data_IF_766209717823
#
_entry.id   IF_766209717823
#
_cell.length_a   1.000
_cell.length_b   1.000
_cell.length_c   1.000
_cell.angle_alpha   90.00
_cell.angle_beta   90.00
_cell.angle_gamma   90.00
#
_symmetry.space_group_name_H-M   'P 1'
#
loop_
_entity.id
_entity.type
_entity.pdbx_description
1 polymer ?
#
# COMPACT_ATOMS: atom_id res chain seq x y z
N UNK A 1 -22.95 0.18 -2.59
CA UNK A 1 -22.27 0.02 -3.82
C UNK A 1 -21.02 1.05 -4.38
N UNK A 2 -20.38 0.52 -4.68
CA UNK A 2 -18.99 1.16 -5.25
C UNK A 2 -19.63 2.21 -5.99
N UNK A 3 -19.05 3.51 -5.90
CA UNK A 3 -19.63 4.36 -7.20
C UNK A 3 -18.29 4.17 -8.81
N UNK A 4 -18.59 4.78 -9.47
CA UNK A 4 -18.10 4.82 -10.94
C UNK A 4 -16.10 5.25 -10.39
N UNK A 5 -16.33 6.20 -9.70
CA UNK A 5 -14.87 6.82 -9.01
C UNK A 5 -14.18 5.84 -8.47
N UNK A 6 -14.67 5.34 -7.10
CA UNK A 6 -14.27 3.67 -6.61
C UNK A 6 -13.75 2.57 -7.33
N UNK A 7 -14.40 2.51 -8.60
CA UNK A 7 -13.79 1.56 -9.40
C UNK A 7 -12.77 1.89 -10.49
N UNK A 8 -12.60 3.27 -11.32
CA UNK A 8 -11.79 3.96 -11.64
C UNK A 8 -10.10 4.25 -10.58
N UNK A 9 -10.58 4.45 -9.59
CA UNK A 9 -9.65 4.51 -8.42
C UNK A 9 -8.89 3.13 -7.95
N UNK A 10 -9.58 2.05 -7.87
CA UNK A 10 -8.94 0.69 -7.65
C UNK A 10 -8.43 0.35 -8.71
N UNK A 11 -8.23 0.62 -10.15
CA UNK A 11 -7.60 -0.08 -11.13
C UNK A 11 -6.36 1.17 -11.11
N UNK A 12 -6.63 2.38 -10.85
CA UNK A 12 -5.17 2.99 -10.82
C UNK A 12 -4.40 2.44 -9.43
N UNK A 13 -5.10 1.77 -8.54
CA UNK A 13 -4.30 1.11 -7.11
C UNK A 13 -3.54 -0.05 -7.94
N UNK A 14 -4.42 -0.88 -8.29
CA UNK A 14 -3.84 -2.06 -8.92
C UNK A 14 -2.50 -1.68 -9.87
N UNK A 15 -2.85 -0.60 -10.84
CA UNK A 15 -1.13 -0.41 -11.23
C UNK A 15 -0.13 0.01 -10.42
N UNK A 16 -0.04 1.02 -9.44
CA UNK A 16 0.38 0.78 -8.98
C UNK A 16 0.73 0.06 -8.36
N UNK A 17 0.65 -1.21 -7.66
CA UNK A 17 1.13 -2.20 -6.92
C UNK A 17 2.01 -3.14 -7.41
N UNK A 18 1.52 -3.53 -8.69
CA UNK A 18 1.94 -3.80 -9.85
C UNK A 18 3.32 -3.31 -10.69
N UNK A 19 3.24 -1.71 -10.46
CA UNK A 19 4.33 -1.45 -10.80
C UNK A 19 6.18 -1.39 -10.26
N UNK A 20 7.05 -2.00 -10.81
CA UNK A 20 8.24 -2.66 -10.41
C UNK A 20 8.62 -1.57 -9.99
N UNK A 21 8.46 -0.04 -10.25
CA UNK A 21 9.44 1.47 -9.63
C UNK A 21 8.80 0.95 -8.62
N UNK A 22 7.21 1.28 -8.43
CA UNK A 22 6.75 1.61 -6.88
C UNK A 22 7.29 0.50 -6.11
N UNK A 23 7.74 -1.21 -6.68
CA UNK A 23 7.81 -1.65 -5.45
C UNK A 23 9.40 -1.87 -5.15
N UNK A 24 10.24 -1.29 -6.30
CA UNK A 24 11.33 -0.93 -6.25
C UNK A 24 11.91 0.11 -4.62
N UNK A 25 10.99 0.93 -5.12
CA UNK A 25 10.62 2.05 -4.66
C UNK A 25 10.71 2.39 -3.12
N UNK A 26 9.74 1.28 -2.79
CA UNK A 26 9.49 1.10 -1.50
C UNK A 26 10.15 -0.30 -0.76
N UNK A 27 11.32 -1.12 -1.66
CA UNK A 27 11.98 -1.89 -0.99
C UNK A 27 13.25 -1.02 -0.55
N UNK A 28 13.76 -0.59 -1.12
CA UNK A 28 14.95 0.17 -1.18
C UNK A 28 14.91 1.21 -0.12
N UNK A 29 13.68 2.39 0.23
CA UNK A 29 12.97 3.23 1.54
C UNK A 29 13.16 2.02 2.55
N UNK A 30 13.13 1.02 2.84
CA UNK A 30 12.89 0.21 3.92
C UNK A 30 14.22 -0.15 4.11
N UNK A 31 14.82 -0.86 2.72
CA UNK A 31 15.98 -1.29 3.21
C UNK A 31 17.28 -0.12 3.70
N UNK A 32 17.15 1.29 3.27
CA UNK A 32 17.50 2.77 3.67
C UNK A 32 17.47 2.99 5.12
N UNK A 33 16.09 3.03 5.74
CA UNK A 33 15.48 3.16 7.12
C UNK A 33 16.34 1.75 8.08
N UNK A 34 16.18 0.89 7.45
CA UNK A 34 16.75 -0.48 8.26
C UNK A 34 18.38 -0.15 8.65
N UNK A 35 19.24 0.50 6.68
CA UNK A 35 20.86 0.40 7.76
C UNK A 35 20.64 1.58 8.22
N UNK A 36 20.19 2.77 8.50
CA UNK A 36 20.05 4.00 9.37
C UNK A 36 19.32 3.47 10.54
N UNK A 37 19.15 2.74 10.87
CA UNK A 37 18.55 1.95 12.21
C UNK A 37 20.04 1.47 12.78
N UNK A 38 20.34 0.41 12.02
CA UNK A 38 21.93 -0.30 12.19
C UNK A 38 22.89 0.29 12.29
N UNK A 39 23.00 1.57 11.88
CA UNK A 39 23.99 2.57 12.12
C UNK A 39 23.67 3.53 13.53
N UNK A 40 22.89 3.80 13.57
CA UNK A 40 22.29 4.72 14.68
C UNK A 40 23.34 4.16 16.17
N UNK A 41 23.51 4.91 16.93
CA UNK A 41 23.96 4.54 18.11
C UNK A 41 23.01 4.42 19.44
N UNK A 42 23.29 3.33 20.39
CA UNK A 42 21.63 3.42 21.61
C UNK A 42 21.66 4.76 21.91
N UNK A 43 22.21 5.47 22.25
CA UNK A 43 21.75 6.51 22.88
C UNK A 43 21.32 7.38 22.01
N UNK A 44 20.65 7.20 20.30
CA UNK A 44 19.72 7.88 20.04
C UNK A 44 19.01 7.64 19.76
N UNK A 45 18.13 7.51 21.34
CA UNK A 45 16.54 7.14 21.20
C UNK A 45 15.46 7.55 20.75
N UNK A 46 15.74 8.77 20.06
CA UNK A 46 14.12 9.32 19.48
C UNK A 46 14.35 9.19 17.77
N UNK A 47 15.56 9.20 17.68
CA UNK A 47 16.02 8.52 15.92
C UNK A 47 15.61 7.48 15.71
N UNK A 48 16.03 6.60 16.57
CA UNK A 48 15.63 5.03 16.57
C UNK A 48 14.29 4.67 16.50
N UNK A 49 13.35 5.94 17.35
CA UNK A 49 12.33 5.35 17.72
C UNK A 49 11.43 5.46 16.34
N UNK A 50 11.94 6.76 16.07
CA UNK A 50 11.69 7.67 14.73
C UNK A 50 11.95 6.64 13.40
N UNK A 51 12.92 6.15 13.03
CA UNK A 51 13.09 5.35 12.39
C UNK A 51 12.02 4.01 12.40
N UNK A 52 12.43 3.43 13.49
CA UNK A 52 11.30 2.26 13.60
C UNK A 52 9.71 2.01 13.29
N UNK A 53 8.95 3.37 13.45
CA UNK A 53 7.76 4.13 13.55
C UNK A 53 7.94 3.97 11.61
N UNK A 54 8.89 4.50 11.00
CA UNK A 54 9.01 4.45 9.48
C UNK A 54 8.73 3.40 9.21
N UNK A 55 9.61 2.43 9.08
CA UNK A 55 10.00 1.00 8.61
C UNK A 55 8.47 0.32 9.14
N UNK A 56 7.32 0.44 10.29
CA UNK A 56 6.37 0.00 10.00
C UNK A 56 5.37 0.48 9.56
N UNK A 57 5.14 1.82 9.07
CA UNK A 57 4.31 2.40 8.07
C UNK A 57 4.27 2.35 6.69
N UNK A 58 5.59 1.65 6.29
CA UNK A 58 5.83 1.63 5.04
C UNK A 58 4.55 -0.11 4.74
N UNK A 59 4.42 -0.64 5.31
CA UNK A 59 3.63 -1.90 4.72
C UNK A 59 2.15 -1.23 4.81
N UNK A 60 1.65 -0.33 5.24
CA UNK A 60 0.78 0.70 5.39
C UNK A 60 0.17 0.81 4.11
N UNK A 61 0.77 1.58 3.58
CA UNK A 61 0.87 2.28 1.85
C UNK A 61 0.54 1.35 1.18
N UNK A 62 0.71 -0.14 1.33
CA UNK A 62 0.26 -1.06 0.16
C UNK A 62 -1.16 -1.98 1.19
N UNK A 63 -1.27 -2.04 2.21
CA UNK A 63 -2.66 -2.26 2.73
C UNK A 63 -3.72 -0.75 2.33
N UNK A 64 -3.40 0.24 2.54
CA UNK A 64 -4.21 1.43 2.41
C UNK A 64 -4.55 1.19 0.21
N UNK A 65 -3.62 1.11 -0.32
CA UNK A 65 -3.84 0.51 -1.79
C UNK A 65 -4.79 -0.65 -2.17
N UNK A 66 -4.49 -1.39 -1.24
CA UNK A 66 -5.62 -2.65 -1.25
C UNK A 66 -6.72 -2.74 -0.77
N UNK A 67 -7.21 -1.69 0.30
CA UNK A 67 -8.21 -1.35 0.53
C UNK A 67 -9.25 -0.74 -0.40
N UNK A 68 -8.54 0.37 -1.12
CA UNK A 68 -8.99 0.95 -2.40
C UNK A 68 -9.69 -0.27 -3.19
N UNK A 69 -8.86 -1.21 -4.02
CA UNK A 69 -8.73 -2.31 -4.82
C UNK A 69 -9.79 -3.05 -4.45
N UNK A 70 -10.38 -3.03 -3.17
CA UNK A 70 -11.34 -4.32 -2.56
C UNK A 70 -12.35 -3.59 -2.94
N UNK A 71 -12.61 -1.92 -2.59
CA UNK A 71 -13.85 -1.81 -2.80
C UNK A 71 -14.16 -1.60 -4.24
N UNK A 72 -13.13 -1.47 -5.14
CA UNK A 72 -13.68 -1.48 -6.55
C UNK A 72 -14.54 -2.98 -6.54
N UNK A 73 -13.80 -3.75 -6.40
CA UNK A 73 -13.75 -5.20 -6.69
C UNK A 73 -15.30 -6.04 -6.15
N UNK A 74 -15.64 -4.90 -5.02
CA UNK A 74 -16.82 -5.52 -4.72
C UNK A 74 -17.93 -5.45 -5.30
N UNK A 75 -18.21 -4.13 -6.04
CA UNK A 75 -18.83 -3.42 -6.77
C UNK A 75 -19.16 -4.39 -8.28
N UNK A 76 -17.56 -4.88 -8.43
CA UNK A 76 -17.55 -5.56 -9.87
C UNK A 76 -17.93 -6.85 -9.32
N UNK A 77 -17.91 -7.49 -8.68
CA UNK A 77 -18.65 -8.37 -7.95
C UNK A 77 -20.06 -8.75 -7.96
N UNK A 78 -20.57 -7.48 -7.52
CA UNK A 78 -21.85 -7.48 -7.50
C UNK A 78 -22.52 -7.44 -9.27
N UNK A 79 -22.03 -6.15 -10.16
CA UNK A 79 -22.65 -6.12 -11.35
C UNK A 79 -22.17 -7.71 -11.88
N UNK A 80 -21.39 -8.31 -11.95
CA UNK A 80 -21.12 -9.67 -12.32
C UNK A 80 -22.61 -10.95 -11.80
N UNK A 81 -22.62 -10.43 -10.65
CA UNK A 81 -23.74 -11.43 -10.49
C UNK A 81 -25.21 -10.96 -10.97
N UNK A 82 -24.94 -9.76 -10.68
CA UNK A 82 -26.39 -9.06 -12.08
C UNK A 82 -26.28 -9.58 -13.38
N UNK A 83 -25.49 -9.50 -14.08
CA UNK A 83 -24.91 -10.50 -15.36
C UNK A 83 -25.22 -11.55 -15.52
N UNK A 84 -25.12 -11.96 -14.41
CA UNK A 84 -25.41 -13.75 -14.21
C UNK A 84 -26.68 -14.29 -14.23
N UNK A 85 -27.63 -13.36 -13.55
CA UNK A 85 -29.41 -13.27 -13.46
C UNK A 85 -29.73 -12.56 -14.38
N UNK A 86 -29.71 -12.25 -15.54
CA UNK A 86 -30.29 -11.77 -16.11
C UNK A 86 -29.39 -12.40 -17.71
#
# INVERSE_FOLDING_TARGET
>A
MATQEEILKSNEAELILNSETFNHAIANLKDEYINLWLLSKPEEVTNRESLHKAIKLLPEVEKHLRIIIEKGKITKSQLARFKKVV
#
